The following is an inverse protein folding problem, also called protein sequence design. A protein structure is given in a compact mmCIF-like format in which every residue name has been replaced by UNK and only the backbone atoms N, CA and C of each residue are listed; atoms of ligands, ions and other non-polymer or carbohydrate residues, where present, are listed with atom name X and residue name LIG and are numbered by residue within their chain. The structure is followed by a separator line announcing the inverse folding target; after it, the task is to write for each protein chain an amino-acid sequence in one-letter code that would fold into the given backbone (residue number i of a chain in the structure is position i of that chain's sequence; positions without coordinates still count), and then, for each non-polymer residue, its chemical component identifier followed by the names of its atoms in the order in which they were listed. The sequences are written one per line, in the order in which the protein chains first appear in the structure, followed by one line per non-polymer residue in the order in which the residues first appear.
data_IF_981113816243
#
_entry.id   IF_981113816243
#
_cell.length_a   1.000
_cell.length_b   1.000
_cell.length_c   1.000
_cell.angle_alpha   90.00
_cell.angle_beta   90.00
_cell.angle_gamma   90.00
#
_symmetry.space_group_name_H-M   'P 1'
#
loop_
_entity.id
_entity.type
_entity.pdbx_description
1 polymer ?
#
# COMPACT_ATOMS: atom_id res chain seq x y z
N UNK A 1 -10.08 -8.71 7.47
CA UNK A 1 -10.49 -7.51 6.27
C UNK A 1 -9.96 -8.10 5.09
N UNK A 2 -11.46 -8.70 4.34
CA UNK A 2 -10.91 -9.04 3.10
C UNK A 2 -12.00 -7.40 2.39
N UNK A 3 -10.90 -8.17 0.92
CA UNK A 3 -11.59 -7.39 -0.51
C UNK A 3 -10.64 -6.01 -0.63
N UNK A 4 -11.51 -4.93 -0.67
CA UNK A 4 -10.14 -3.70 -1.17
C UNK A 4 -10.01 -2.64 0.30
N UNK A 5 -10.45 -2.69 1.02
CA UNK A 5 -10.20 -2.18 2.20
C UNK A 5 -8.79 -1.85 2.59
N UNK A 6 -7.98 -3.44 2.70
CA UNK A 6 -6.44 -3.26 3.04
C UNK A 6 -5.50 -2.43 2.09
N UNK A 7 -6.18 -2.53 1.15
CA UNK A 7 -5.22 -1.71 -0.57
C UNK A 7 -5.68 -0.04 -0.16
N UNK A 8 -6.77 0.28 0.22
CA UNK A 8 -7.20 1.58 0.66
C UNK A 8 -6.35 1.83 1.86
N UNK A 9 -6.12 1.29 2.77
CA UNK A 9 -5.63 1.30 3.67
C UNK A 9 -4.10 1.77 3.68
N UNK A 10 -3.37 0.57 2.48
CA UNK A 10 -1.89 1.18 2.04
C UNK A 10 -1.89 2.48 1.54
N UNK A 11 -3.15 2.66 0.45
CA UNK A 11 -2.86 3.82 -0.15
C UNK A 11 -3.13 5.32 0.85
N UNK A 12 -3.70 5.17 1.96
CA UNK A 12 -3.85 6.26 3.04
C UNK A 12 -2.51 6.27 3.70
N UNK A 13 -2.21 5.33 3.83
CA UNK A 13 -0.67 5.43 4.72
C UNK A 13 0.33 5.58 4.06
N UNK A 14 0.41 5.68 2.56
CA UNK A 14 1.22 5.83 1.41
C UNK A 14 2.63 4.84 1.79
N UNK A 15 1.69 3.44 2.14
CA UNK A 15 2.64 2.16 1.77
C UNK A 15 3.26 1.71 1.02
N UNK A 16 4.66 1.56 1.10
CA UNK A 16 5.57 1.52 0.14
C UNK A 16 5.66 -0.18 -0.34
N UNK A 17 5.47 -0.97 0.70
CA UNK A 17 5.55 -2.80 0.46
C UNK A 17 3.90 -3.24 1.05
N UNK A 18 4.05 -4.02 -0.22
CA UNK A 18 3.08 -4.61 0.78
C UNK A 18 3.06 -6.18 1.48
N UNK A 19 2.18 -5.70 2.16
CA UNK A 19 1.57 -6.49 3.47
C UNK A 19 2.76 -6.30 4.91
N UNK A 20 3.33 -4.95 5.06
CA UNK A 20 3.86 -4.51 6.04
C UNK A 20 3.52 -2.93 5.97
N UNK A 21 3.61 -2.41 7.22
CA UNK A 21 4.05 -1.11 7.24
C UNK A 21 5.08 -0.66 8.32
N UNK A 22 5.93 0.18 8.07
CA UNK A 22 6.97 0.81 8.78
C UNK A 22 5.59 1.73 10.02
N UNK A 23 6.44 1.34 11.28
CA UNK A 23 6.35 3.06 12.25
C UNK A 23 5.89 4.45 11.71
N UNK A 24 6.68 4.59 11.24
CA UNK A 24 6.72 6.29 10.28
C UNK A 24 5.48 6.06 9.44
N UNK A 25 5.36 5.22 8.12
CA UNK A 25 4.09 5.20 7.77
C UNK A 25 2.59 5.50 8.21
N UNK A 26 2.64 4.36 9.18
CA UNK A 26 1.37 4.21 10.27
C UNK A 26 1.26 5.14 10.96
N UNK A 27 2.69 5.94 11.65
CA UNK A 27 2.04 7.55 12.52
C UNK A 27 1.56 8.66 12.17
N UNK A 28 2.40 8.89 10.53
CA UNK A 28 2.46 10.08 9.63
C UNK A 28 0.62 9.81 9.12
N UNK A 29 0.43 8.28 8.92
CA UNK A 29 -1.17 8.25 7.64
C UNK A 29 -2.11 8.42 8.99
N UNK A 30 -1.87 7.85 10.03
CA UNK A 30 -2.94 8.44 11.26
C UNK A 30 -2.73 9.25 11.66
N UNK A 31 -1.77 10.54 11.78
CA UNK A 31 -1.97 11.85 12.18
C UNK A 31 -2.34 12.45 10.98
N UNK A 32 -2.34 12.13 9.88
CA UNK A 32 -2.91 12.76 8.75
C UNK A 32 -4.35 12.83 8.38
N UNK A 33 -5.04 11.63 9.36
CA UNK A 33 -6.40 10.97 9.13
C UNK A 33 -6.91 11.76 10.54
N UNK A 34 -5.95 12.19 11.11
CA UNK A 34 -6.33 12.79 13.21
C UNK A 34 -7.22 11.55 13.71
N UNK A 35 -6.98 9.96 13.33
CA UNK A 35 -7.63 9.33 14.02
C UNK A 35 -7.13 8.59 14.93
N UNK A 36 -7.47 8.75 16.67
CA UNK A 36 -6.68 8.29 17.43
C UNK A 36 -6.80 6.92 18.31
N UNK A 37 -8.17 6.20 17.39
CA UNK A 37 -8.98 4.98 17.64
C UNK A 37 -9.24 4.03 16.56
N UNK A 38 -9.04 2.86 16.54
CA UNK A 38 -9.72 1.78 14.75
C UNK A 38 -10.96 2.32 14.44
N UNK A 39 -12.09 2.49 14.87
CA UNK A 39 -13.30 2.00 15.09
C UNK A 39 -13.08 3.73 13.52
N UNK A 40 -13.18 5.21 13.85
CA UNK A 40 -12.65 6.26 13.07
C UNK A 40 -12.37 5.58 11.89
N UNK A 41 -10.94 5.13 12.07
CA UNK A 41 -10.02 4.76 11.05
C UNK A 41 -11.32 3.62 9.87
N UNK A 42 -11.63 2.44 10.77
CA UNK A 42 -12.41 1.59 9.68
C UNK A 42 -13.50 2.23 9.32
N UNK A 43 -14.04 2.84 10.07
CA UNK A 43 -15.37 4.25 9.52
C UNK A 43 -14.70 5.19 7.73
N UNK A 44 -13.52 5.58 8.34
CA UNK A 44 -13.18 6.52 6.95
C UNK A 44 -12.70 5.47 5.75
N UNK A 45 -12.52 3.99 5.92
CA UNK A 45 -11.57 3.48 5.24
C UNK A 45 -13.44 2.82 4.21
N UNK A 46 -13.72 2.54 4.86
CA UNK A 46 -15.72 2.23 4.47
C UNK A 46 -16.12 2.92 3.53
N UNK A 47 -16.31 4.46 4.46
CA UNK A 47 -16.71 5.33 3.35
C UNK A 47 -15.86 5.73 2.20
N UNK A 48 -14.56 5.41 1.99
CA UNK A 48 -13.39 5.49 0.37
C UNK A 48 -13.72 4.19 -0.10
N UNK A 49 -13.78 3.51 0.47
CA UNK A 49 -14.08 2.04 0.02
C UNK A 49 -15.80 2.33 -1.19
N UNK A 50 -16.67 2.45 -0.36
CA UNK A 50 -17.67 3.21 -1.46
C UNK A 50 -17.94 4.51 -1.79
N UNK A 51 -17.08 5.05 -1.87
CA UNK A 51 -16.65 6.60 -3.32
C UNK A 51 -16.07 5.63 -4.07
N UNK A 52 -14.92 5.10 -4.23
CA UNK A 52 -14.23 4.76 -5.16
C UNK A 52 -14.68 3.13 -5.97
N UNK A 53 -14.64 2.54 -5.00
CA UNK A 53 -15.48 0.91 -5.68
C UNK A 53 -16.90 0.93 -6.16
N UNK A 54 -17.50 1.46 -5.46
CA UNK A 54 -19.35 1.24 -5.35
C UNK A 54 -19.94 2.25 -6.20
N UNK A 55 -18.76 3.42 -6.41
CA UNK A 55 -19.40 5.02 -6.71
C UNK A 55 -20.52 5.49 -6.11
N UNK A 56 -20.47 4.88 -5.10
CA UNK A 56 -21.81 5.10 -4.08
C UNK A 56 -21.65 6.36 -3.07
N UNK A 57 -21.36 7.39 -4.12
CA UNK A 57 -20.49 8.80 -3.33
C UNK A 57 -21.94 9.19 -2.22
N UNK A 58 -23.15 7.73 -2.45
CA UNK A 58 -24.19 8.33 -1.03
C UNK A 58 -24.21 9.10 0.00
N UNK A 59 -24.11 10.62 -0.19
CA UNK A 59 -23.46 11.55 0.77
C UNK A 59 -23.31 11.12 2.42
N UNK A 60 -22.16 10.79 2.91
CA UNK A 60 -21.81 10.21 4.28
C UNK A 60 -22.72 11.62 4.89
N UNK A 61 -23.54 11.75 5.28
CA UNK A 61 -24.12 12.62 5.84
C UNK A 61 -24.39 12.10 7.68
N UNK A 62 -23.11 11.93 7.94
CA UNK A 62 -22.65 11.46 9.41
C UNK A 62 -22.57 12.92 9.74
N UNK A 63 -23.50 13.93 10.39
CA UNK A 63 -22.91 14.88 11.12
C UNK A 63 -22.65 14.87 12.24
N UNK A 64 -21.74 13.88 12.52
CA UNK A 64 -20.90 13.69 13.33
C UNK A 64 -19.62 12.70 12.68
N UNK A 65 -18.51 13.60 12.71
CA UNK A 65 -17.02 13.40 11.81
C UNK A 65 -16.53 12.92 12.36
N UNK A 66 -16.21 12.22 13.50
CA UNK A 66 -15.21 11.07 13.77
C UNK A 66 -13.63 11.14 13.57
N UNK A 67 -13.00 11.38 12.60
CA UNK A 67 -12.14 11.97 11.38
C UNK A 67 -12.25 12.99 10.72
N UNK A 68 -11.06 13.40 10.11
CA UNK A 68 -10.73 14.78 9.34
C UNK A 68 -11.17 14.62 7.83
N UNK A 69 -12.29 14.77 7.25
CA UNK A 69 -12.69 14.75 5.94
C UNK A 69 -12.51 15.95 4.85
N UNK A 70 -11.31 16.90 5.04
CA UNK A 70 -10.53 17.03 3.99
C UNK A 70 -10.40 16.42 2.89
N UNK A 71 -9.40 15.16 3.08
CA UNK A 71 -8.70 14.72 2.17
C UNK A 71 -9.98 14.14 1.31
N UNK A 72 -11.28 13.35 2.02
CA UNK A 72 -12.20 12.74 1.50
C UNK A 72 -12.81 13.45 0.40
N UNK A 73 -12.93 14.93 0.78
CA UNK A 73 -13.59 15.99 0.56
C UNK A 73 -12.79 16.15 -0.86
N UNK A 74 -11.58 16.32 -1.25
CA UNK A 74 -10.63 16.23 -1.84
C UNK A 74 -11.01 15.10 -3.25
N UNK A 75 -11.16 13.93 -2.69
CA UNK A 75 -11.75 12.91 -3.51
C UNK A 75 -13.10 12.59 -4.26
N UNK A 76 -14.08 13.22 -3.42
CA UNK A 76 -15.39 13.51 -3.74
C UNK A 76 -15.54 14.79 -5.26
N UNK A 77 -14.36 15.28 -5.23
CA UNK A 77 -14.16 16.69 -5.90
C UNK A 77 -14.00 16.07 -7.52
N UNK A 78 -13.33 14.94 -7.62
CA UNK A 78 -13.32 14.45 -8.73
C UNK A 78 -12.56 12.66 -8.42
N UNK A 79 -13.69 11.96 -8.62
CA UNK A 79 -13.41 10.75 -8.41
C UNK A 79 -12.87 9.78 -8.95
N UNK A 80 -13.16 10.26 -10.38
CA UNK A 80 -12.27 9.33 -11.61
C UNK A 80 -11.04 9.46 -11.23
N UNK A 81 -10.37 11.06 -10.86
CA UNK A 81 -8.33 10.60 -10.49
C UNK A 81 -8.56 10.09 -9.38
N UNK A 82 -9.32 10.16 -8.59
CA UNK A 82 -8.56 9.74 -7.30
C UNK A 82 -8.91 7.96 -7.86
N UNK A 83 -9.99 7.55 -8.30
CA UNK A 83 -9.75 5.93 -8.25
C UNK A 83 -8.52 5.66 -9.62
N UNK A 84 -7.82 6.04 -10.35
CA UNK A 84 -6.98 6.09 -11.29
C UNK A 84 -5.94 6.26 -10.55
N UNK A 85 -5.32 7.24 -9.43
CA UNK A 85 -4.55 7.28 -8.60
C UNK A 85 -4.20 5.88 -7.67
N UNK A 86 -5.07 5.80 -7.16
CA UNK A 86 -6.02 4.47 -6.27
C UNK A 86 -5.30 3.70 -6.93
N UNK A 87 -5.42 3.27 -8.55
CA UNK A 87 -4.76 2.14 -9.36
C UNK A 87 -3.97 1.85 -9.52
N UNK A 88 -3.11 2.89 -10.00
CA UNK A 88 -1.81 3.14 -10.38
C UNK A 88 -0.57 3.08 -9.03
N UNK A 89 -1.52 3.19 -7.65
CA UNK A 89 -0.90 2.88 -6.59
C UNK A 89 -0.97 1.55 -6.60
N UNK A 90 -2.35 0.81 -6.20
CA UNK A 90 -2.25 -0.54 -5.87
C UNK A 90 -1.60 -1.48 -7.25
N UNK A 91 -0.94 -0.62 -8.33
CA UNK A 91 -0.34 -1.52 -9.40
C UNK A 91 1.69 -1.45 -8.92
N UNK A 92 2.07 -0.33 -8.37
CA UNK A 92 3.11 -0.17 -8.07
C UNK A 92 3.37 -0.75 -6.91
N UNK A 93 2.35 -0.73 -5.91
CA UNK A 93 2.65 -1.81 -4.95
C UNK A 93 2.80 -3.26 -5.05
N UNK A 94 1.75 -4.00 -6.07
CA UNK A 94 1.79 -5.21 -6.39
C UNK A 94 3.63 -5.60 -7.02
N UNK A 95 4.10 -4.22 -7.45
CA UNK A 95 5.95 -4.82 -7.89
C UNK A 95 6.73 -4.54 -6.95
N UNK A 96 7.20 -5.66 -6.50
CA UNK A 96 8.60 -5.55 -5.38
C UNK A 96 9.22 -4.75 -6.22
N UNK A 97 9.84 -3.50 -5.35
CA UNK A 97 11.18 -3.04 -5.89
C UNK A 97 12.45 -4.06 -6.16
N UNK A 98 12.66 -4.86 -5.88
CA UNK A 98 13.66 -5.94 -6.03
C UNK A 98 13.58 -6.35 -7.60
N UNK A 99 12.40 -6.12 -8.04
CA UNK A 99 12.41 -6.15 -10.16
C UNK A 99 13.31 -5.89 -10.88
N UNK A 100 14.30 -4.57 -9.88
CA UNK A 100 14.79 -3.80 -11.02
C UNK A 100 16.70 -4.74 -10.56
N UNK A 101 16.83 -5.67 -9.59
CA UNK A 101 18.38 -6.01 -9.35
C UNK A 101 18.64 -7.22 -8.88
N UNK A 102 17.84 -8.11 -8.51
CA UNK A 102 18.17 -9.11 -8.72
C UNK A 102 18.10 -10.69 -9.67
N UNK A 103 18.93 -10.56 -10.50
CA UNK A 103 19.89 -12.06 -10.81
C UNK A 103 20.90 -11.60 -11.29
N UNK A 104 21.93 -11.05 -10.46
CA UNK A 104 23.15 -11.28 -10.79
C UNK A 104 24.26 -12.35 -9.25
N UNK A 105 23.05 -12.85 -8.84
CA UNK A 105 23.77 -13.77 -7.96
C UNK A 105 23.55 -15.35 -7.65
N UNK A 106 23.25 -15.81 -8.98
CA UNK A 106 23.82 -16.85 -9.78
C UNK A 106 24.66 -16.81 -10.55
N UNK A 107 25.31 -16.51 -9.91
CA UNK A 107 26.97 -16.24 -10.47
C UNK A 107 28.59 -17.30 -9.20
N UNK A 108 27.95 -18.10 -8.14
CA UNK A 108 28.79 -18.94 -7.86
C UNK A 108 27.58 -19.91 -7.41
N UNK A 109 27.69 -21.41 -7.70
CA UNK A 109 28.54 -22.07 -7.17
C UNK A 109 28.84 -23.53 -8.24
N UNK A 110 29.82 -23.38 -9.41
CA UNK A 110 30.25 -24.29 -9.91
C UNK A 110 31.83 -24.10 -10.23
N UNK A 111 32.91 -23.46 -8.99
CA UNK A 111 33.98 -23.56 -9.23
C UNK A 111 35.02 -23.83 -7.64
N UNK A 112 33.66 -24.59 -7.09
CA UNK A 112 34.33 -25.81 -5.98
C UNK A 112 34.23 -27.20 -6.17
N UNK A 113 34.69 -27.58 -7.04
CA UNK A 113 35.37 -28.83 -7.48
C UNK A 113 36.08 -29.13 -8.45
N UNK A 114 37.25 -27.97 -8.18
CA UNK A 114 38.78 -28.28 -8.57
C UNK A 114 39.22 -29.30 -7.73
N UNK A 115 39.52 -30.78 -7.75
CA UNK A 115 40.14 -31.54 -7.24
C UNK A 115 41.85 -31.33 -7.86
N UNK A 116 42.50 -30.71 -6.85
CA UNK A 116 44.00 -30.43 -7.23
C UNK A 116 43.93 -31.67 -6.43
N UNK A 117 44.89 -32.39 -7.75
CA UNK A 117 46.04 -33.61 -7.85
C UNK A 117 46.66 -33.26 -8.61
N UNK A 118 47.87 -33.46 -8.29
CA UNK A 118 49.73 -33.25 -8.91
C UNK A 118 50.03 -33.99 -10.02
N UNK A 119 51.01 -33.81 -10.65
CA UNK A 119 51.64 -34.61 -11.94
C UNK A 119 52.57 -35.48 -11.62
N UNK A 120 52.61 -36.10 -12.38
CA UNK A 120 53.69 -37.58 -11.95
C UNK A 120 53.68 -38.34 -13.20
N UNK A 121 55.08 -38.46 -13.83
CA UNK A 121 56.30 -38.92 -14.82
C UNK A 121 55.16 -39.72 -15.90
#
# INVERSE_FOLDING_TARGET
MEGSMPLILAWQLDAKEMGKFTKDEWVKGTSTLKVSSLPPLLTALSDLEKLLIFDNSAKSTAKTASYDRTKYLSYTKDVKDAYHRFYIFCFNLAKPEQSRNIDMEVRAPIMIHAPSAEPSE
#
